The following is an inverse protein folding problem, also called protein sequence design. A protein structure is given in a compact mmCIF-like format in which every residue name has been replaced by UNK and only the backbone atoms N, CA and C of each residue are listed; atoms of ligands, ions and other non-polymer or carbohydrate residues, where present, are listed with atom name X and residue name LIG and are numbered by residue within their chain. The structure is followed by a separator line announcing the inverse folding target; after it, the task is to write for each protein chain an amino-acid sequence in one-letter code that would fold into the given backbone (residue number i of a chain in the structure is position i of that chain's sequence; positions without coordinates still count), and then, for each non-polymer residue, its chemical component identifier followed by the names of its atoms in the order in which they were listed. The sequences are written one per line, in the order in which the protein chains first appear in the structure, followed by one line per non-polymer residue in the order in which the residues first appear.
data_IF_231602498707
#
_entry.id   IF_231602498707
#
_cell.length_a   1.000
_cell.length_b   1.000
_cell.length_c   1.000
_cell.angle_alpha   90.00
_cell.angle_beta   90.00
_cell.angle_gamma   90.00
#
_symmetry.space_group_name_H-M   'P 1'
#
loop_
_entity.id
_entity.type
_entity.pdbx_description
1 polymer ?
#
# COMPACT_ATOMS: atom_id res chain seq x y z
N UNK A 1 -8.40 -7.35 17.01
CA UNK A 1 -7.61 -8.42 15.79
C UNK A 1 -6.12 -8.57 16.59
N UNK A 2 -5.38 -9.39 16.38
CA UNK A 2 -4.20 -9.62 17.06
C UNK A 2 -3.29 -9.65 15.95
N UNK A 3 -2.88 -8.17 15.53
CA UNK A 3 -1.84 -8.59 13.94
C UNK A 3 -0.75 -7.91 14.22
N UNK A 4 0.33 -9.04 13.97
CA UNK A 4 1.70 -8.58 14.19
C UNK A 4 2.27 -8.96 12.92
N UNK A 5 2.89 -7.82 12.70
CA UNK A 5 4.05 -7.43 11.19
C UNK A 5 5.37 -7.56 11.82
N UNK A 6 5.75 -8.29 10.88
CA UNK A 6 7.47 -8.38 10.88
C UNK A 6 8.50 -7.15 10.10
N UNK A 7 9.52 -6.37 10.51
CA UNK A 7 10.04 -5.54 9.68
C UNK A 7 10.85 -6.51 8.40
N UNK A 8 10.41 -5.41 7.37
CA UNK A 8 10.86 -6.41 6.64
C UNK A 8 10.27 -7.35 5.55
N UNK A 9 9.04 -7.37 5.74
CA UNK A 9 8.08 -8.55 5.41
C UNK A 9 7.05 -7.65 4.42
N UNK A 10 6.64 -8.34 3.63
CA UNK A 10 5.08 -8.37 2.87
C UNK A 10 4.10 -9.39 3.53
N UNK A 11 3.40 -8.45 4.29
CA UNK A 11 2.17 -9.22 4.92
C UNK A 11 1.06 -9.29 4.11
N UNK A 12 0.48 -10.20 3.88
CA UNK A 12 -0.70 -10.06 2.81
C UNK A 12 -2.19 -9.66 4.24
N UNK A 13 -3.24 -8.96 3.72
CA UNK A 13 -4.48 -9.11 4.52
C UNK A 13 -5.64 -9.16 4.06
N UNK A 14 -6.25 -10.58 4.29
CA UNK A 14 -7.17 -11.04 3.18
C UNK A 14 -8.44 -11.67 3.79
N UNK A 15 -9.40 -11.42 2.94
CA UNK A 15 -10.57 -11.22 3.73
C UNK A 15 -11.97 -10.90 2.66
N UNK A 16 -12.95 -11.74 2.80
CA UNK A 16 -14.39 -11.03 1.69
C UNK A 16 -14.68 -9.36 2.16
N UNK A 17 -15.31 -8.90 1.46
CA UNK A 17 -15.88 -8.09 1.38
C UNK A 17 -16.55 -7.49 2.63
N UNK A 18 -16.64 -6.32 3.64
CA UNK A 18 -17.07 -6.18 4.71
C UNK A 18 -16.50 -7.17 5.96
N UNK A 19 -15.01 -8.26 5.84
CA UNK A 19 -14.64 -8.78 6.25
C UNK A 19 -13.99 -7.26 7.51
N UNK A 20 -14.05 -6.04 7.13
CA UNK A 20 -13.02 -5.13 8.00
C UNK A 20 -11.77 -4.84 7.95
N UNK A 21 -11.40 -5.09 6.64
CA UNK A 21 -9.85 -4.85 6.38
C UNK A 21 -9.76 -3.14 5.94
N UNK A 22 -10.11 -3.02 5.41
CA UNK A 22 -10.25 -1.00 5.52
C UNK A 22 -11.13 -0.50 6.71
N UNK A 23 -12.04 -1.09 7.91
CA UNK A 23 -11.71 -0.52 9.09
C UNK A 23 -10.46 -0.54 9.92
N UNK A 24 -9.62 -1.47 9.44
CA UNK A 24 -8.43 -1.95 9.90
C UNK A 24 -7.21 -0.85 9.82
N UNK A 25 -7.46 -0.70 8.41
CA UNK A 25 -6.85 0.44 7.69
C UNK A 25 -6.75 1.73 8.08
N UNK A 26 -8.26 2.48 8.41
CA UNK A 26 -8.78 3.49 8.72
C UNK A 26 -7.62 3.45 10.32
N UNK A 27 -8.24 2.73 11.28
CA UNK A 27 -7.79 2.68 12.73
C UNK A 27 -5.77 2.93 12.28
N UNK A 28 -4.92 2.02 11.47
CA UNK A 28 -3.42 2.27 10.86
C UNK A 28 -3.08 3.75 10.25
N UNK A 29 -4.23 4.23 9.97
CA UNK A 29 -4.13 5.29 9.36
C UNK A 29 -4.05 6.76 10.03
N UNK A 30 -4.62 6.70 11.15
CA UNK A 30 -5.35 7.50 12.02
C UNK A 30 -6.79 8.13 11.86
N UNK A 31 -7.74 7.57 10.62
CA UNK A 31 -8.94 8.17 10.60
C UNK A 31 -9.97 7.41 10.96
N UNK A 32 -9.98 6.98 12.28
CA UNK A 32 -10.56 6.26 12.86
C UNK A 32 -9.77 5.40 14.28
N UNK A 33 -10.48 5.96 15.16
CA UNK A 33 -10.15 5.68 16.48
C UNK A 33 -10.28 3.63 16.95
N UNK A 34 -9.46 3.01 17.56
CA UNK A 34 -10.05 1.65 17.94
C UNK A 34 -10.28 1.95 19.28
N UNK A 35 -11.93 1.17 19.35
CA UNK A 35 -12.68 1.37 20.76
C UNK A 35 -12.06 0.40 22.05
N UNK A 36 -11.27 -0.51 21.13
CA UNK A 36 -10.67 -1.38 22.61
C UNK A 36 -8.88 -1.69 21.75
N UNK A 37 -8.23 -2.16 22.62
CA UNK A 37 -6.71 -2.32 22.22
C UNK A 37 -5.93 -1.41 22.17
N UNK A 38 -4.87 -2.03 21.41
CA UNK A 38 -3.06 -1.05 21.19
C UNK A 38 -2.41 -1.19 20.11
N UNK A 39 -2.10 -0.02 19.58
CA UNK A 39 -1.56 -0.07 18.42
C UNK A 39 0.41 0.07 19.12
N UNK A 40 0.82 -0.82 18.88
CA UNK A 40 2.39 -0.70 18.91
C UNK A 40 3.05 -1.15 17.73
N UNK A 41 4.31 -0.07 17.49
CA UNK A 41 5.37 0.34 16.58
C UNK A 41 6.57 0.08 17.04
N UNK A 42 7.38 -0.81 16.83
CA UNK A 42 8.94 -1.49 17.39
C UNK A 42 8.74 -1.34 19.37
N UNK A 43 7.66 -2.32 19.36
CA UNK A 43 7.50 -2.65 20.78
C UNK A 43 6.65 -1.75 21.41
N UNK A 44 6.51 -0.17 21.09
CA UNK A 44 6.52 0.91 21.84
C UNK A 44 4.87 1.34 21.30
N UNK A 45 3.58 1.41 22.65
CA UNK A 45 2.80 1.57 22.27
C UNK A 45 2.66 3.34 21.65
N UNK A 46 1.88 3.09 20.51
CA UNK A 46 1.57 3.95 20.20
C UNK A 46 0.39 5.21 19.73
N UNK A 47 -0.23 5.86 20.16
CA UNK A 47 -1.49 6.40 19.68
C UNK A 47 -1.44 7.40 18.61
N UNK A 48 -2.45 6.70 17.51
CA UNK A 48 -2.83 7.52 16.15
C UNK A 48 -4.31 8.18 16.35
N UNK A 49 -4.56 9.14 16.24
CA UNK A 49 -5.54 10.08 16.20
C UNK A 49 -5.76 11.03 14.96
N UNK A 50 -4.64 10.96 14.61
CA UNK A 50 -5.04 11.98 13.26
C UNK A 50 -4.31 10.94 12.13
N UNK A 51 -4.52 11.60 10.65
CA UNK A 51 -3.30 11.34 9.86
C UNK A 51 -2.00 11.76 9.68
N UNK A 52 -1.75 12.39 10.47
CA UNK A 52 -0.46 13.68 11.17
C UNK A 52 0.11 12.51 11.54
N UNK A 53 -0.45 12.10 12.75
CA UNK A 53 0.48 11.36 13.41
C UNK A 53 0.94 9.53 13.05
N UNK A 54 -0.37 9.00 12.49
CA UNK A 54 0.37 7.96 11.16
C UNK A 54 1.67 8.18 10.31
N UNK A 55 1.48 9.26 9.81
CA UNK A 55 2.46 10.02 9.24
C UNK A 55 3.90 9.77 9.81
N UNK A 56 3.66 10.91 10.82
CA UNK A 56 5.65 10.85 11.86
C UNK A 56 5.82 9.62 12.31
N UNK A 57 4.71 8.67 12.58
CA UNK A 57 5.70 7.44 12.85
C UNK A 57 6.04 6.82 11.80
N UNK A 58 6.25 7.40 10.49
CA UNK A 58 6.89 6.76 9.29
C UNK A 58 5.99 5.10 8.52
N UNK A 59 4.32 5.40 8.68
CA UNK A 59 3.04 4.59 7.79
C UNK A 59 2.44 5.57 6.73
N UNK A 60 2.64 5.49 5.47
CA UNK A 60 2.14 5.61 4.66
C UNK A 60 0.72 4.58 3.73
N UNK A 61 0.29 5.20 3.58
CA UNK A 61 -1.00 4.29 2.75
C UNK A 61 -1.37 4.45 1.30
N UNK A 62 -1.53 3.74 0.22
CA UNK A 62 -2.18 3.86 -0.84
C UNK A 62 -3.57 3.19 -0.58
N UNK A 63 -4.52 4.26 -1.05
CA UNK A 63 -6.01 3.65 -0.91
C UNK A 63 -6.52 3.45 -2.20
N UNK A 64 -7.51 2.58 -2.10
CA UNK A 64 -8.29 2.33 -3.19
C UNK A 64 -8.49 3.40 -4.52
N UNK A 65 -8.78 4.36 -3.71
CA UNK A 65 -9.57 5.58 -4.44
C UNK A 65 -8.20 6.45 -4.44
N UNK A 66 -7.88 6.93 -5.31
CA UNK A 66 -6.44 8.25 -5.33
C UNK A 66 -7.11 9.33 -4.81
N UNK A 67 -5.27 9.87 -4.53
CA UNK A 67 -5.38 11.45 -3.69
C UNK A 67 -5.18 12.94 -4.59
N UNK A 68 -4.59 12.25 -5.98
CA UNK A 68 -3.88 13.13 -6.79
C UNK A 68 -4.69 14.67 -7.41
N UNK A 69 -4.32 15.34 -7.15
CA UNK A 69 -4.98 16.66 -7.85
C UNK A 69 -4.68 16.69 -9.35
N UNK A 70 -5.85 16.48 -9.92
CA UNK A 70 -5.58 16.69 -11.62
C UNK A 70 -4.73 17.52 -12.11
N UNK A 71 -5.30 18.87 -11.82
CA UNK A 71 -4.75 20.22 -12.55
C UNK A 71 -3.02 20.61 -11.80
N UNK A 72 -2.32 19.56 -11.47
CA UNK A 72 -1.06 19.70 -10.66
C UNK A 72 -0.05 18.86 -11.62
N UNK A 73 1.02 18.93 -12.04
CA UNK A 73 1.84 18.12 -12.37
C UNK A 73 1.95 16.63 -11.68
N UNK A 74 2.67 15.71 -12.28
CA UNK A 74 2.99 14.60 -11.64
C UNK A 74 4.44 15.04 -10.25
N UNK A 75 5.06 16.10 -10.96
CA UNK A 75 6.20 16.19 -9.60
C UNK A 75 5.28 16.73 -8.63
N UNK A 76 4.59 17.80 -8.74
CA UNK A 76 3.92 18.15 -7.77
C UNK A 76 3.06 17.62 -6.87
N UNK A 77 2.45 16.64 -7.13
CA UNK A 77 1.93 15.71 -6.90
C UNK A 77 2.78 14.30 -5.92
N UNK A 78 3.50 14.20 -6.47
CA UNK A 78 4.78 13.28 -5.47
C UNK A 78 5.19 13.65 -4.81
N UNK A 79 5.89 15.37 -5.15
CA UNK A 79 6.66 16.09 -3.72
C UNK A 79 5.50 17.22 -3.09
N UNK A 80 4.17 16.60 -2.77
CA UNK A 80 3.54 17.90 -2.05
C UNK A 80 3.44 18.13 -0.68
N UNK A 81 3.95 19.10 -0.89
CA UNK A 81 4.69 19.84 0.28
C UNK A 81 5.76 19.63 0.71
N UNK A 82 6.31 19.22 0.13
CA UNK A 82 8.06 18.93 0.02
C UNK A 82 8.85 19.70 -1.27
N UNK A 83 8.24 20.70 -1.66
CA UNK A 83 8.43 21.37 -3.30
C UNK A 83 10.00 22.13 -2.79
N UNK A 84 11.16 21.90 -3.36
CA UNK A 84 12.38 22.77 -3.40
C UNK A 84 12.13 24.39 -3.74
N UNK A 85 12.21 24.83 -2.27
CA UNK A 85 11.70 26.48 -2.79
C UNK A 85 13.22 27.50 -2.15
N UNK A 86 13.17 28.67 -3.34
CA UNK A 86 14.82 29.50 -2.69
C UNK A 86 14.51 30.06 -1.19
N UNK A 87 15.32 30.53 -1.19
CA UNK A 87 15.19 31.71 0.47
C UNK A 87 14.08 32.43 0.67
N UNK A 88 13.52 32.89 -0.48
CA UNK A 88 12.41 34.01 -0.83
C UNK A 88 11.31 33.32 -0.87
N UNK A 89 11.15 31.76 -0.59
CA UNK A 89 9.56 30.87 -0.37
C UNK A 89 9.38 31.05 -1.87
N UNK A 90 10.02 31.11 -3.19
CA UNK A 90 9.65 31.00 -4.40
C UNK A 90 10.08 29.12 -4.83
N UNK A 91 8.67 28.59 -5.00
CA UNK A 91 8.89 27.29 -5.45
C UNK A 91 10.59 27.02 -6.91
N UNK A 92 11.51 25.99 -6.96
CA UNK A 92 12.22 25.70 -8.00
C UNK A 92 11.73 24.76 -8.95
N UNK A 93 11.05 24.93 -10.12
CA UNK A 93 10.11 23.60 -10.82
C UNK A 93 10.92 23.57 -11.43
N UNK A 94 12.34 23.89 -11.81
CA UNK A 94 13.71 22.76 -12.65
C UNK A 94 14.10 22.17 -11.67
N UNK A 95 14.25 22.61 -10.45
CA UNK A 95 14.59 21.42 -9.04
C UNK A 95 13.70 20.24 -8.97
N UNK A 96 12.92 21.19 -9.25
CA UNK A 96 11.12 20.30 -8.36
C UNK A 96 11.10 18.73 -9.42
N UNK A 97 10.83 19.17 -11.45
CA UNK A 97 11.36 18.58 -12.02
C UNK A 97 12.55 16.70 -11.96
N UNK A 98 13.54 17.87 -11.88
CA UNK A 98 15.20 17.24 -12.16
C UNK A 98 14.84 15.96 -11.24
N UNK A 99 14.39 16.25 -9.63
CA UNK A 99 14.92 15.25 -8.57
C UNK A 99 13.41 14.41 -8.63
N UNK A 100 12.45 14.93 -9.01
CA UNK A 100 10.97 13.92 -9.65
C UNK A 100 11.67 12.34 -11.19
N UNK A 101 12.14 13.08 -11.96
CA UNK A 101 13.05 12.20 -12.76
C UNK A 101 13.78 11.77 -12.48
N UNK A 102 14.69 11.73 -11.80
CA UNK A 102 15.49 10.71 -10.75
C UNK A 102 14.77 9.97 -9.84
N UNK A 103 14.06 10.55 -9.14
CA UNK A 103 13.36 9.41 -7.77
C UNK A 103 12.28 8.23 -8.90
N UNK A 104 11.57 8.63 -10.21
CA UNK A 104 11.14 7.54 -10.83
C UNK A 104 11.75 7.06 -11.66
N UNK A 105 13.28 7.05 -11.63
CA UNK A 105 14.01 6.27 -12.25
C UNK A 105 14.41 5.18 -11.41
N UNK A 106 14.75 6.14 -10.27
CA UNK A 106 14.83 4.67 -9.15
C UNK A 106 13.68 3.35 -8.92
N UNK A 107 12.19 3.83 -9.31
CA UNK A 107 11.33 3.08 -9.02
C UNK A 107 10.97 2.60 -10.52
N UNK A 108 12.01 2.71 -11.35
CA UNK A 108 11.53 2.04 -12.45
C UNK A 108 10.15 2.87 -13.72
N UNK A 109 9.83 4.00 -13.36
CA UNK A 109 8.93 4.73 -13.77
C UNK A 109 9.30 5.21 -14.81
N UNK A 110 10.39 5.30 -15.27
CA UNK A 110 11.18 6.69 -16.01
C UNK A 110 9.97 6.79 -17.70
N UNK A 111 9.21 6.40 -17.63
CA UNK A 111 8.48 6.48 -18.34
C UNK A 111 7.44 8.03 -18.39
N UNK A 112 7.00 7.95 -17.40
CA UNK A 112 6.34 8.82 -16.31
C UNK A 112 6.98 10.37 -16.51
N UNK A 113 6.34 11.15 -17.29
CA UNK A 113 7.15 12.20 -17.30
C UNK A 113 6.90 13.47 -15.95
N UNK A 114 7.66 13.82 -15.61
CA UNK A 114 7.23 15.09 -14.35
C UNK A 114 6.49 16.06 -14.75
N UNK A 115 6.54 16.28 -15.61
CA UNK A 115 5.59 17.48 -16.10
C UNK A 115 4.51 17.46 -16.82
N UNK A 116 3.85 16.30 -16.96
CA UNK A 116 2.71 16.22 -17.00
C UNK A 116 1.79 15.95 -15.92
N UNK A 117 0.97 17.00 -16.66
CA UNK A 117 -0.22 16.98 -15.94
C UNK A 117 -0.99 15.69 -15.62
N UNK A 118 -1.34 15.56 -14.04
CA UNK A 118 -2.25 14.14 -13.60
C UNK A 118 -3.71 13.86 -14.73
N UNK A 119 -4.31 14.93 -15.09
CA UNK A 119 -5.61 14.82 -15.45
C UNK A 119 -5.30 13.97 -17.06
N UNK A 120 -3.68 14.04 -17.56
CA UNK A 120 -3.41 13.66 -18.97
C UNK A 120 -3.09 11.97 -18.55
N UNK A 121 -2.84 11.80 -17.40
CA UNK A 121 -2.27 10.11 -17.08
C UNK A 121 -3.39 9.07 -17.33
N UNK A 122 -3.16 8.01 -17.97
CA UNK A 122 -4.28 6.79 -17.61
C UNK A 122 -4.29 6.31 -16.58
N UNK A 123 -5.58 5.45 -16.36
CA UNK A 123 -5.44 5.25 -14.85
C UNK A 123 -4.69 4.56 -14.31
N UNK A 124 -3.42 3.68 -14.78
CA UNK A 124 -2.57 2.70 -14.23
C UNK A 124 -1.72 3.70 -13.79
N UNK A 125 -0.72 4.79 -15.22
CA UNK A 125 0.04 5.99 -14.33
C UNK A 125 -0.56 6.52 -13.11
N UNK A 126 -1.45 6.84 -13.06
CA UNK A 126 -2.15 7.30 -11.95
C UNK A 126 -1.63 6.61 -10.72
N UNK A 127 -2.21 5.61 -10.38
CA UNK A 127 -1.79 4.13 -9.63
C UNK A 127 -0.70 4.55 -9.00
N UNK A 128 0.26 4.29 -10.35
CA UNK A 128 2.07 4.05 -9.94
C UNK A 128 2.29 5.87 -9.02
N UNK A 129 1.66 6.51 -10.36
CA UNK A 129 2.39 8.06 -9.17
C UNK A 129 2.11 7.92 -7.77
N UNK A 130 0.42 7.64 -7.31
CA UNK A 130 0.07 7.41 -6.24
C UNK A 130 1.08 6.95 -5.12
N UNK A 131 1.67 5.51 -5.96
CA UNK A 131 2.78 4.53 -5.42
C UNK A 131 3.84 5.86 -4.93
N UNK A 132 4.28 6.30 -5.80
CA UNK A 132 5.85 6.79 -6.20
C UNK A 132 5.37 8.39 -5.00
N UNK A 133 4.21 9.02 -4.75
CA UNK A 133 4.12 9.82 -3.79
C UNK A 133 4.07 9.48 -2.49
N UNK A 134 3.45 8.28 -2.06
CA UNK A 134 3.69 7.68 -0.97
C UNK A 134 4.53 7.52 -0.51
N UNK A 135 5.54 6.76 -1.30
CA UNK A 135 7.25 6.93 -1.12
C UNK A 135 7.89 7.79 -1.02
N UNK A 136 7.62 8.96 -1.63
CA UNK A 136 8.36 9.91 -1.28
C UNK A 136 8.38 9.98 0.11
N UNK A 137 7.60 10.05 0.58
CA UNK A 137 7.68 9.75 2.06
C UNK A 137 9.08 9.02 2.78
N UNK A 138 9.72 8.33 2.58
CA UNK A 138 10.15 7.31 2.60
C UNK A 138 9.69 6.51 4.20
N UNK A 139 8.30 5.54 4.20
CA UNK A 139 7.80 4.94 5.04
C UNK A 139 8.31 4.01 5.39
N UNK A 140 8.55 3.62 6.74
CA UNK A 140 8.96 2.75 7.44
C UNK A 140 8.13 0.96 7.67
N UNK A 141 6.37 1.75 6.91
CA UNK A 141 5.04 0.75 7.03
C UNK A 141 4.64 1.68 6.19
N UNK A 142 4.10 0.53 4.71
CA UNK A 142 3.65 0.90 3.49
C UNK A 142 2.64 0.34 3.25
N UNK A 143 1.11 0.84 3.52
CA UNK A 143 -0.09 -0.21 3.39
C UNK A 143 -0.26 0.22 1.89
N UNK A 144 -0.67 -0.97 1.30
CA UNK A 144 -1.60 -0.50 -0.02
C UNK A 144 -3.02 -1.66 -0.11
N UNK A 145 -3.71 -0.91 -0.51
CA UNK A 145 -5.00 -1.08 -0.74
C UNK A 145 -5.92 -1.27 -2.24
N UNK A 146 -5.60 -2.80 -2.18
CA UNK A 146 -6.06 -3.13 -4.02
C UNK A 146 -5.18 -2.47 -4.77
N UNK A 147 -3.81 -2.23 -4.71
CA UNK A 147 -2.96 -1.67 -5.57
C UNK A 147 -2.71 -1.84 -7.23
N UNK A 148 -3.29 -2.80 -7.66
CA UNK A 148 -3.52 -3.56 -8.95
C UNK A 148 -4.97 -3.56 -9.81
N UNK A 149 -5.91 -3.10 -9.18
CA UNK A 149 -6.95 -3.03 -9.83
C UNK A 149 -7.06 -2.32 -10.94
N UNK A 150 -6.33 -1.18 -11.33
CA UNK A 150 -6.20 -0.82 -12.73
C UNK A 150 -4.87 -0.80 -13.34
N UNK A 151 -3.97 -1.75 -12.96
CA UNK A 151 -2.51 -2.18 -13.75
C UNK A 151 -2.93 -2.98 -15.06
N UNK A 152 -1.98 -3.08 -15.48
CA UNK A 152 -1.80 -3.78 -16.98
C UNK A 152 -1.09 -5.21 -16.07
N UNK A 153 -0.56 -6.20 -16.28
CA UNK A 153 0.32 -7.44 -16.24
C UNK A 153 1.89 -6.66 -15.85
N UNK A 154 1.93 -6.09 -16.67
CA UNK A 154 3.48 -5.45 -16.70
C UNK A 154 3.70 -4.10 -15.92
N UNK A 155 2.66 -3.40 -15.80
CA UNK A 155 2.72 -2.21 -14.73
C UNK A 155 2.41 -2.95 -13.01
N UNK A 156 1.83 -4.17 -12.91
CA UNK A 156 2.02 -4.80 -11.84
C UNK A 156 3.57 -5.75 -11.55
N UNK A 157 4.01 -6.24 -12.82
CA UNK A 157 5.05 -6.66 -11.94
C UNK A 157 5.87 -5.31 -12.07
N UNK A 158 6.31 -4.28 -12.45
CA UNK A 158 7.06 -3.38 -11.85
C UNK A 158 6.73 -2.98 -10.48
N UNK A 159 5.46 -3.10 -9.85
CA UNK A 159 4.79 -2.80 -8.88
C UNK A 159 5.45 -3.60 -7.85
N UNK A 160 5.79 -4.89 -8.13
CA UNK A 160 5.90 -5.85 -6.82
C UNK A 160 7.34 -6.04 -7.38
N UNK A 161 8.26 -5.46 -8.34
CA UNK A 161 9.48 -5.18 -8.22
C UNK A 161 10.37 -4.07 -7.53
N UNK A 162 9.54 -3.25 -7.30
CA UNK A 162 9.34 -2.11 -6.24
C UNK A 162 9.17 -2.33 -4.82
N UNK A 163 8.31 -3.05 -4.25
CA UNK A 163 7.56 -3.61 -3.03
C UNK A 163 8.91 -4.59 -2.48
N UNK A 164 9.27 -5.33 -3.28
CA UNK A 164 10.30 -6.75 -3.32
C UNK A 164 11.34 -5.77 -2.59
N UNK A 165 12.17 -5.10 -3.64
CA UNK A 165 13.02 -3.98 -3.40
C UNK A 165 12.95 -3.00 -1.78
N UNK A 166 11.79 -2.34 -1.48
CA UNK A 166 11.23 -1.70 -0.74
C UNK A 166 11.35 -2.73 0.88
N UNK A 167 10.81 -4.30 0.93
CA UNK A 167 10.82 -5.34 1.66
C UNK A 167 12.65 -5.42 2.20
N UNK A 168 13.71 -5.30 1.13
CA UNK A 168 14.48 -5.95 1.30
C UNK A 168 15.61 -4.69 2.02
N UNK A 169 14.84 -3.67 1.52
CA UNK A 169 15.69 -2.60 2.41
C UNK A 169 14.85 -2.17 3.79
N UNK A 170 14.02 -3.22 4.28
CA UNK A 170 13.31 -3.43 5.89
C UNK A 170 12.26 -2.46 5.74
N UNK A 171 11.63 -2.13 4.89
CA UNK A 171 10.16 -2.01 5.12
C UNK A 171 9.27 -2.58 5.15
N UNK A 172 8.29 -2.44 5.90
CA UNK A 172 7.17 -3.49 6.69
C UNK A 172 6.22 -3.08 5.74
N UNK A 173 5.57 -4.31 4.72
CA UNK A 173 4.54 -3.67 3.97
C UNK A 173 3.26 -4.62 4.20
N UNK A 174 1.79 -3.74 4.05
CA UNK A 174 0.93 -4.33 4.29
C UNK A 174 0.23 -4.18 3.00
N UNK A 175 0.26 -5.63 2.77
CA UNK A 175 -0.58 -5.81 0.93
C UNK A 175 -1.57 -6.28 1.23
N UNK A 176 -2.93 -5.80 0.86
CA UNK A 176 -4.58 -5.86 0.77
C UNK A 176 -4.71 -6.08 -0.98
N UNK A 177 -5.37 -7.41 -1.29
CA UNK A 177 -5.58 -7.76 -2.12
C UNK A 177 -6.65 -8.88 -2.21
N UNK A 178 -7.79 -9.02 -3.17
CA UNK A 178 -8.77 -10.09 -3.16
C UNK A 178 -7.99 -11.15 -4.14
N UNK A 179 -7.09 -10.69 -5.13
CA UNK A 179 -6.30 -12.16 -5.88
C UNK A 179 -5.34 -12.85 -5.69
N UNK A 180 -5.76 -13.84 -4.96
CA UNK A 180 -4.99 -15.04 -4.52
C UNK A 180 -3.85 -15.13 -5.22
N UNK A 181 -3.68 -15.13 -6.56
CA UNK A 181 -2.54 -15.33 -7.62
C UNK A 181 -1.29 -14.22 -6.76
N UNK A 182 -1.66 -12.99 -6.86
CA UNK A 182 -1.10 -11.73 -6.22
C UNK A 182 0.35 -11.92 -4.58
N UNK A 183 -1.42 -12.61 -3.77
CA UNK A 183 -0.56 -12.53 -2.21
C UNK A 183 -0.17 -13.75 -2.47
N UNK A 184 -0.09 -15.08 -2.85
CA UNK A 184 0.26 -16.29 -2.98
C UNK A 184 2.30 -15.99 -4.13
N UNK A 185 2.11 -15.04 -5.16
CA UNK A 185 3.54 -14.51 -5.22
C UNK A 185 4.61 -13.84 -4.30
N UNK A 186 3.79 -12.63 -3.39
CA UNK A 186 4.02 -11.29 -3.17
C UNK A 186 4.61 -11.75 -1.70
N UNK A 187 3.30 -12.31 -0.65
CA UNK A 187 3.57 -12.69 0.42
C UNK A 187 4.05 -13.62 0.84
N UNK A 188 4.72 -13.08 2.08
CA UNK A 188 5.72 -14.12 3.09
C UNK A 188 4.48 -14.02 4.29
N UNK A 189 3.77 -13.62 4.49
CA UNK A 189 2.93 -14.37 5.86
C UNK A 189 1.38 -13.71 5.43
N UNK A 190 0.00 -14.47 5.61
CA UNK A 190 -1.23 -14.25 5.12
C UNK A 190 -2.15 -13.85 6.59
N UNK A 191 -2.36 -12.44 6.81
CA UNK A 191 -3.55 -12.97 7.54
C UNK A 191 -5.06 -12.64 6.99
N UNK A 192 -5.63 -13.56 7.98
CA UNK A 192 -7.28 -13.56 7.47
C UNK A 192 -7.99 -12.86 8.58
N UNK A 193 -9.24 -12.05 7.78
CA UNK A 193 -10.26 -11.86 8.52
C UNK A 193 -11.20 -12.11 7.62
N UNK A 194 -12.28 -12.07 8.82
CA UNK A 194 -13.89 -13.03 8.05
C UNK A 194 -14.81 -11.92 9.37
N UNK A 195 -15.85 -11.46 8.76
CA UNK A 195 -16.96 -10.57 9.44
C UNK A 195 -16.64 -10.22 10.90
N UNK A 196 -15.66 -9.21 10.95
CA UNK A 196 -15.04 -8.62 11.50
C UNK A 196 -13.88 -9.36 13.29
N UNK A 197 -13.73 -10.59 12.44
CA UNK A 197 -12.86 -11.64 13.49
C UNK A 197 -11.50 -12.31 13.15
N UNK A 198 -10.46 -11.66 13.24
CA UNK A 198 -9.18 -12.40 13.28
C UNK A 198 -9.23 -13.87 13.25
N UNK A 199 -8.76 -14.65 11.99
CA UNK A 199 -9.15 -16.09 12.23
C UNK A 199 -7.33 -16.77 11.85
N UNK A 200 -6.11 -15.51 11.84
CA UNK A 200 -4.98 -16.52 12.13
C UNK A 200 -4.42 -15.77 11.48
N UNK A 201 -3.20 -15.82 11.27
CA UNK A 201 -1.74 -15.49 10.68
C UNK A 201 -1.05 -16.84 9.97
N UNK A 202 -0.46 -17.04 8.83
CA UNK A 202 0.07 -18.32 8.33
C UNK A 202 1.48 -17.57 7.47
N UNK A 203 2.35 -18.20 7.66
CA UNK A 203 3.13 -18.70 6.20
C UNK A 203 2.65 -18.71 4.67
N UNK A 204 2.90 -18.50 4.10
CA UNK A 204 2.45 -18.93 2.56
C UNK A 204 2.95 -20.01 2.74
N UNK A 205 3.86 -20.88 2.74
CA UNK A 205 4.20 -22.06 2.43
C UNK A 205 3.50 -23.12 3.15
N UNK A 206 3.25 -22.45 4.44
CA UNK A 206 2.08 -23.39 5.16
C UNK A 206 0.35 -23.45 4.67
N UNK A 207 0.07 -22.29 3.54
CA UNK A 207 -1.28 -22.56 3.34
C UNK A 207 -1.64 -22.73 1.60
N UNK A 208 -2.55 -23.30 1.67
CA UNK A 208 -3.01 -23.63 0.00
C UNK A 208 -3.88 -22.65 -0.09
N UNK A 209 -4.17 -22.23 -1.60
CA UNK A 209 -5.26 -21.42 -2.18
C UNK A 209 -6.89 -22.17 -1.73
N UNK A 210 -6.73 -23.20 -1.68
CA UNK A 210 -8.04 -23.49 -1.02
C UNK A 210 -8.78 -23.44 0.17
N UNK A 211 -7.53 -23.30 1.13
CA UNK A 211 -7.65 -23.51 2.70
C UNK A 211 -7.48 -21.99 2.73
N UNK A 212 -7.03 -21.18 1.67
CA UNK A 212 -7.10 -19.71 2.11
C UNK A 212 -8.91 -19.30 2.04
N UNK A 213 -9.36 -19.89 0.26
CA UNK A 213 -10.49 -19.64 0.69
C UNK A 213 -11.65 -20.24 1.59
N UNK A 214 -11.52 -21.62 1.86
CA UNK A 214 -12.24 -21.97 3.13
C UNK A 214 -12.44 -20.89 4.60
N UNK A 215 -11.10 -20.49 4.95
CA UNK A 215 -10.80 -19.60 5.73
C UNK A 215 -11.58 -18.24 5.66
N UNK A 216 -11.32 -17.87 4.60
CA UNK A 216 -12.07 -16.15 4.34
C UNK A 216 -13.93 -16.79 4.23
N UNK A 217 -14.51 -17.58 3.73
CA UNK A 217 -15.83 -17.60 2.91
C UNK A 217 -16.08 -18.98 4.35
N UNK A 218 -15.51 -19.82 5.16
CA UNK A 218 -16.21 -20.15 6.01
C UNK A 218 -17.09 -21.39 5.20
N UNK A 219 -17.35 -21.57 4.12
CA UNK A 219 -17.77 -22.42 3.26
C UNK A 219 -16.92 -23.56 3.01
N UNK A 220 -17.47 -24.68 3.31
CA UNK A 220 -16.87 -25.66 2.34
C UNK A 220 -17.25 -25.57 0.47
N UNK A 221 -16.30 -25.18 -0.02
CA UNK A 221 -16.61 -25.50 -1.66
C UNK A 221 -16.57 -27.15 -1.84
N UNK A 222 -18.09 -27.15 -1.89
CA UNK A 222 -17.87 -28.49 -2.44
C UNK A 222 -17.82 -28.25 -3.75
N UNK A 223 -16.64 -29.53 -4.45
CA UNK A 223 -15.86 -29.21 -5.64
C UNK A 223 -17.38 -29.54 -6.59
N UNK A 224 -17.35 -28.56 -7.27
CA UNK A 224 -17.88 -28.84 -8.60
C UNK A 224 -17.35 -29.86 -9.34
N UNK A 225 -17.69 -31.15 -9.19
CA UNK A 225 -17.30 -32.38 -10.48
C UNK A 225 -18.20 -31.89 -11.23
N UNK A 226 -17.43 -31.27 -12.51
CA UNK A 226 -18.04 -31.61 -13.37
C UNK A 226 -18.17 -33.21 -13.59
N UNK A 227 -19.55 -33.33 -14.03
CA UNK A 227 -19.59 -34.64 -14.88
C UNK A 227 -19.72 -34.61 -16.57
#
# INVERSE_FOLDING_TARGET
VDLNIQSGEIHALCGENGAGKSTLMNILAGNLQPDEGSIQINDQPVNLQTPQDAFSLGISIVYQHLSLVDNLSVAENIFANQHPASRWGIIQFDELYRQTELFLEQLHLDKINPRTLVARLSPAEKQLVEVAKALSKKPSVFILDEPTASLTERETRTLFHILIKLRDEGVSIIYISHRLEEVFLMADRISILKDGKYQGTFKKEDLTKDELIRRMVGREIQSLKTG
#
